data_IF_182850298379
#
_entry.id   IF_182850298379
#
_cell.length_a   1.000
_cell.length_b   1.000
_cell.length_c   1.000
_cell.angle_alpha   90.00
_cell.angle_beta   90.00
_cell.angle_gamma   90.00
#
_symmetry.space_group_name_H-M   'P 1'
#
loop_
_entity.id
_entity.type
_entity.pdbx_description
1 polymer ?
#
# COMPACT_ATOMS: atom_id res chain seq x y z
N UNK A 1 -34.10 6.56 -12.64
CA UNK A 1 -33.15 5.22 -12.46
C UNK A 1 -32.00 5.54 -13.10
N UNK A 2 -31.12 5.88 -12.11
CA UNK A 2 -29.43 5.81 -12.00
C UNK A 2 -29.17 4.56 -12.11
N UNK A 3 -28.26 4.49 -13.19
CA UNK A 3 -27.59 3.11 -13.54
C UNK A 3 -26.39 3.04 -12.34
N UNK A 4 -26.44 2.49 -11.19
CA UNK A 4 -25.57 2.18 -10.72
C UNK A 4 -24.27 1.63 -11.60
N UNK A 5 -23.21 2.23 -12.01
CA UNK A 5 -22.12 1.32 -12.14
C UNK A 5 -21.57 1.05 -11.15
N UNK A 6 -21.75 -0.30 -11.51
CA UNK A 6 -21.12 -1.13 -10.37
C UNK A 6 -19.32 -1.23 -9.96
N UNK A 7 -19.16 -0.15 -8.55
CA UNK A 7 -18.44 0.33 -8.76
C UNK A 7 -16.97 -0.87 -8.10
N UNK A 8 -16.16 -0.67 -8.83
CA UNK A 8 -14.95 -2.27 -9.08
C UNK A 8 -14.17 -1.88 -8.02
N UNK A 9 -14.78 -2.86 -7.07
CA UNK A 9 -14.37 -3.03 -5.56
C UNK A 9 -13.32 -4.01 -5.63
N UNK A 10 -12.34 -4.16 -6.83
CA UNK A 10 -11.04 -5.07 -6.20
C UNK A 10 -9.85 -4.23 -6.26
N UNK A 11 -8.87 -4.99 -5.84
CA UNK A 11 -7.34 -3.93 -5.94
C UNK A 11 -6.87 -4.09 -7.13
N UNK A 12 -6.46 -2.96 -7.50
CA UNK A 12 -5.87 -3.36 -9.19
C UNK A 12 -4.97 -4.43 -9.17
N UNK A 13 -5.05 -4.67 -10.34
CA UNK A 13 -4.08 -6.11 -10.88
C UNK A 13 -2.14 -5.97 -10.63
N UNK A 14 -1.54 -4.52 -10.57
CA UNK A 14 -0.59 -4.12 -9.78
C UNK A 14 -0.35 -3.16 -9.60
N UNK A 15 1.20 -2.82 -9.45
CA UNK A 15 1.40 -1.27 -8.90
C UNK A 15 2.01 -0.83 -10.09
N UNK A 16 1.62 0.21 -10.55
CA UNK A 16 2.27 0.74 -11.35
C UNK A 16 3.74 1.72 -11.30
N UNK A 17 4.79 1.20 -11.55
CA UNK A 17 6.14 1.98 -11.18
C UNK A 17 6.60 2.63 -12.12
N UNK A 18 6.12 2.96 -13.29
CA UNK A 18 6.43 4.68 -14.21
C UNK A 18 5.46 3.41 -15.69
N UNK A 19 6.09 4.06 -17.07
CA UNK A 19 5.61 3.91 -17.90
C UNK A 19 6.92 3.38 -18.75
N UNK A 20 6.81 2.48 -19.64
CA UNK A 20 8.01 2.53 -21.13
C UNK A 20 7.60 2.85 -21.83
N UNK A 21 8.72 3.85 -22.63
CA UNK A 21 8.64 4.97 -23.28
C UNK A 21 8.97 4.23 -25.22
N UNK A 22 8.74 3.98 -26.04
CA UNK A 22 8.76 3.47 -27.17
C UNK A 22 8.17 4.11 -28.29
N UNK A 23 9.06 4.74 -29.20
CA UNK A 23 8.63 5.05 -30.27
C UNK A 23 7.33 6.24 -30.53
N UNK A 24 7.12 7.17 -28.95
CA UNK A 24 6.02 7.97 -28.68
C UNK A 24 4.62 7.35 -27.95
N UNK A 25 4.78 5.74 -27.74
CA UNK A 25 3.66 4.88 -27.33
C UNK A 25 4.17 4.68 -25.77
N UNK A 26 3.18 4.93 -24.69
CA UNK A 26 3.48 5.18 -23.15
C UNK A 26 2.83 3.61 -22.69
N UNK A 27 3.76 2.40 -22.10
CA UNK A 27 2.92 1.46 -21.84
C UNK A 27 3.43 1.05 -20.75
N UNK A 28 2.51 0.77 -19.32
CA UNK A 28 3.12 1.20 -17.95
C UNK A 28 3.34 -0.36 -17.80
N UNK A 29 4.81 0.04 -16.42
CA UNK A 29 5.08 -0.99 -16.34
C UNK A 29 4.38 -1.55 -14.24
N UNK A 30 4.00 -2.55 -14.88
CA UNK A 30 3.67 -3.25 -13.24
C UNK A 30 4.14 -4.30 -12.57
N UNK A 31 4.54 -4.30 -11.55
CA UNK A 31 4.67 -5.19 -10.37
C UNK A 31 2.63 -5.83 -10.20
N UNK A 32 3.28 -7.14 -10.31
CA UNK A 32 2.19 -7.49 -9.96
C UNK A 32 1.14 -7.73 -8.72
N UNK A 33 0.02 -7.13 -8.50
CA UNK A 33 -0.20 -7.53 -7.46
C UNK A 33 -0.31 -8.45 -6.20
N UNK A 34 -0.33 -9.57 -6.98
CA UNK A 34 -0.34 -11.09 -6.48
C UNK A 34 1.13 -11.12 -6.10
N UNK A 35 2.08 -10.87 -6.51
CA UNK A 35 3.55 -10.63 -5.46
C UNK A 35 3.31 -10.41 -4.21
N UNK A 36 1.93 -9.41 -3.88
CA UNK A 36 2.16 -9.22 -2.37
C UNK A 36 2.45 -8.06 -1.85
N UNK A 37 3.22 -7.56 -2.56
CA UNK A 37 3.77 -5.94 -2.60
C UNK A 37 5.48 -6.28 -3.33
N UNK A 38 6.12 -5.39 -2.92
CA UNK A 38 7.92 -5.15 -3.56
C UNK A 38 8.70 -4.61 -2.33
N UNK A 39 10.21 -4.93 -2.60
CA UNK A 39 11.15 -3.88 -1.46
C UNK A 39 11.73 -3.39 -2.53
N UNK A 40 11.80 -1.53 -2.25
CA UNK A 40 12.29 -0.53 -2.81
C UNK A 40 13.55 -0.10 -1.99
N UNK A 41 15.10 -0.26 -2.49
CA UNK A 41 15.96 -0.35 -2.33
C UNK A 41 16.86 0.66 -2.50
N UNK A 42 17.39 2.21 -2.01
CA UNK A 42 18.32 3.02 -2.43
C UNK A 42 19.02 3.38 -2.14
N UNK A 43 20.31 4.25 -2.55
CA UNK A 43 21.28 4.68 -2.09
C UNK A 43 20.71 5.97 -1.93
N UNK A 44 21.80 7.06 -0.87
CA UNK A 44 21.63 7.88 -0.36
C UNK A 44 21.16 9.18 -1.08
N UNK A 45 21.46 9.49 -2.58
CA UNK A 45 21.54 9.95 -3.60
C UNK A 45 20.10 10.04 -4.42
N UNK A 46 19.70 8.66 -3.96
CA UNK A 46 18.32 8.18 -4.71
C UNK A 46 17.21 8.12 -3.47
N UNK A 47 17.31 8.15 -2.40
CA UNK A 47 16.04 8.88 -1.34
C UNK A 47 15.22 9.56 -1.66
N UNK A 48 15.31 10.51 -2.15
CA UNK A 48 14.08 12.00 -2.56
C UNK A 48 13.25 10.87 -3.72
N UNK A 49 14.00 10.65 -4.78
CA UNK A 49 13.17 9.46 -5.83
C UNK A 49 12.54 8.28 -5.27
N UNK A 50 13.07 7.50 -4.79
CA UNK A 50 12.20 6.55 -3.94
C UNK A 50 10.76 7.12 -3.07
N UNK A 51 11.56 8.51 -2.60
CA UNK A 51 10.19 8.64 -2.06
C UNK A 51 9.23 9.16 -2.67
N UNK A 52 9.39 9.72 -3.65
CA UNK A 52 8.48 10.04 -4.69
C UNK A 52 8.05 9.63 -5.27
N UNK A 53 8.70 8.23 -5.64
CA UNK A 53 7.95 7.24 -6.25
C UNK A 53 6.76 6.28 -5.22
N UNK A 54 6.82 6.16 -3.94
CA UNK A 54 6.31 5.49 -2.89
C UNK A 54 4.52 6.70 -3.09
N UNK A 55 5.25 8.20 -2.69
CA UNK A 55 3.90 8.85 -2.53
C UNK A 55 3.03 8.55 -3.79
N UNK A 56 3.95 8.48 -4.61
CA UNK A 56 2.68 8.85 -6.08
C UNK A 56 2.27 7.95 -6.14
N UNK A 57 2.62 6.68 -6.32
CA UNK A 57 2.15 4.95 -6.39
C UNK A 57 1.33 5.26 -4.95
N UNK A 58 1.51 5.57 -3.59
CA UNK A 58 0.14 5.44 -2.96
C UNK A 58 -1.17 6.45 -3.08
N UNK A 59 -0.85 7.82 -3.55
CA UNK A 59 -1.82 8.54 -4.03
C UNK A 59 -2.65 7.98 -5.36
N UNK A 60 -1.88 7.40 -6.54
CA UNK A 60 -2.98 6.72 -7.33
C UNK A 60 -3.41 5.93 -6.89
N UNK A 61 -3.40 4.83 -6.21
CA UNK A 61 -3.89 3.73 -5.53
C UNK A 61 -5.14 4.19 -4.81
N UNK A 62 -5.28 5.36 -4.36
CA UNK A 62 -5.90 5.81 -3.42
C UNK A 62 -7.04 6.90 -4.38
N UNK A 63 -6.62 7.36 -5.78
CA UNK A 63 -7.61 7.88 -6.39
C UNK A 63 -8.15 6.89 -7.13
N UNK A 64 -7.92 5.47 -7.38
CA UNK A 64 -8.09 4.22 -8.49
C UNK A 64 -9.40 4.08 -7.83
N UNK A 65 -9.30 3.79 -6.50
CA UNK A 65 -10.22 2.72 -5.39
C UNK A 65 -11.56 3.79 -5.04
N UNK A 66 -12.23 3.04 -4.77
CA UNK A 66 -13.66 3.57 -4.72
C UNK A 66 -12.99 4.29 -2.63
N UNK A 67 -13.91 5.31 -2.68
CA UNK A 67 -13.57 6.04 -1.25
C UNK A 67 -13.20 5.19 0.05
N UNK A 68 -12.98 5.53 1.17
CA UNK A 68 -12.44 4.63 2.21
C UNK A 68 -11.98 2.77 1.74
N UNK A 69 -12.32 2.33 0.66
CA UNK A 69 -11.94 0.95 0.24
C UNK A 69 -10.17 0.38 0.59
N UNK A 70 -9.63 1.52 0.59
CA UNK A 70 -8.02 1.57 0.58
C UNK A 70 -7.25 2.03 1.98
N UNK A 71 -6.98 1.49 2.76
CA UNK A 71 -6.07 2.23 4.06
C UNK A 71 -4.62 2.16 3.61
N UNK A 72 -3.89 3.37 4.06
CA UNK A 72 -2.61 3.42 3.90
C UNK A 72 -2.15 3.40 5.06
N UNK A 73 -1.21 2.70 5.64
CA UNK A 73 -0.47 2.44 7.04
C UNK A 73 1.20 2.62 6.92
N UNK A 74 1.79 3.54 6.93
CA UNK A 74 3.47 3.83 7.60
C UNK A 74 4.05 3.23 8.71
N UNK A 75 4.83 2.17 8.88
CA UNK A 75 6.13 2.17 9.72
C UNK A 75 6.97 3.24 9.16
N UNK A 76 7.21 4.10 10.26
CA UNK A 76 8.54 5.01 9.92
C UNK A 76 8.76 6.02 11.12
N UNK A 77 9.96 6.06 12.06
CA UNK A 77 10.06 6.52 12.96
C UNK A 77 11.19 7.84 12.40
N UNK A 78 10.92 7.98 10.90
CA UNK A 78 11.88 9.50 9.95
C UNK A 78 11.42 10.54 10.49
N UNK A 79 11.78 11.43 9.97
CA UNK A 79 11.05 12.86 9.48
C UNK A 79 9.55 12.71 8.73
N UNK A 80 8.80 13.71 9.24
CA UNK A 80 7.82 13.67 7.51
C UNK A 80 8.70 13.82 6.21
N UNK A 81 8.25 12.59 5.48
CA UNK A 81 8.35 12.74 4.33
C UNK A 81 6.84 12.93 3.10
N UNK A 82 6.22 12.19 3.45
CA UNK A 82 4.80 12.18 2.67
C UNK A 82 3.83 13.17 2.89
N UNK A 83 4.57 14.60 2.55
CA UNK A 83 3.36 15.57 2.41
C UNK A 83 2.21 15.70 2.37
N UNK A 84 1.79 15.35 0.92
CA UNK A 84 0.51 15.00 0.20
C UNK A 84 -0.04 13.88 0.95
N UNK A 85 0.42 12.61 1.58
CA UNK A 85 -0.39 11.55 1.97
C UNK A 85 -0.95 12.17 3.00
N UNK A 86 -0.36 13.25 4.33
CA UNK A 86 -0.57 13.57 5.56
C UNK A 86 -1.82 14.46 5.98
N UNK A 87 -2.30 15.18 4.61
CA UNK A 87 -3.65 15.57 4.89
C UNK A 87 -4.89 14.14 5.15
N UNK A 88 -4.70 13.27 4.37
CA UNK A 88 -5.52 12.37 4.69
C UNK A 88 -5.49 11.59 6.19
N UNK A 89 -4.77 12.33 7.05
CA UNK A 89 -4.73 10.86 8.21
C UNK A 89 -6.21 11.57 8.90
N UNK A 90 -6.56 12.91 8.48
CA UNK A 90 -8.01 13.64 9.25
C UNK A 90 -9.09 12.65 8.82
N UNK A 91 -9.10 11.84 7.61
CA UNK A 91 -9.87 10.85 6.90
C UNK A 91 -9.96 9.84 7.62
N UNK A 92 -8.98 8.81 8.18
CA UNK A 92 -8.38 8.04 8.60
C UNK A 92 -8.46 7.48 7.62
N UNK A 93 -7.40 7.78 6.22
CA UNK A 93 -7.53 7.07 5.09
C UNK A 93 -5.69 6.67 5.38
N UNK A 94 -5.03 7.66 6.31
CA UNK A 94 -3.26 7.50 6.03
C UNK A 94 -2.89 6.93 7.73
N UNK A 95 -2.39 6.29 7.72
CA UNK A 95 -1.50 6.08 9.91
C UNK A 95 -0.41 6.14 9.86
N UNK A 96 0.38 6.60 10.57
CA UNK A 96 1.59 6.67 10.91
C UNK A 96 1.87 6.31 12.58
N UNK A 97 2.83 5.15 12.11
CA UNK A 97 3.21 4.68 13.41
C UNK A 97 4.81 4.79 13.69
N UNK A 98 5.10 5.86 14.59
CA UNK A 98 6.41 6.37 14.70
C UNK A 98 7.21 5.91 15.81
N UNK A 99 6.83 4.89 16.84
CA UNK A 99 7.38 4.53 17.77
C UNK A 99 7.49 2.56 17.49
N UNK A 100 8.73 2.08 18.38
CA UNK A 100 8.53 0.34 18.12
C UNK A 100 7.10 0.12 19.19
N UNK A 101 6.52 0.72 20.10
CA UNK A 101 5.23 0.64 20.66
C UNK A 101 4.33 0.05 19.57
N UNK A 102 4.25 1.59 19.07
CA UNK A 102 3.16 2.30 17.89
C UNK A 102 3.11 0.79 16.46
N UNK A 103 4.13 0.78 15.94
CA UNK A 103 5.04 -0.20 15.28
C UNK A 103 4.07 -1.99 15.77
N UNK A 104 4.37 -2.38 16.82
CA UNK A 104 4.27 -3.91 17.06
C UNK A 104 2.65 -3.98 17.56
N UNK A 105 2.07 -2.70 18.24
CA UNK A 105 0.31 -3.01 18.30
C UNK A 105 0.29 -2.43 16.78
N UNK A 106 0.05 -1.76 16.11
CA UNK A 106 -0.19 -1.84 14.32
C UNK A 106 0.02 -2.83 13.62
N UNK A 107 1.11 -3.56 13.96
CA UNK A 107 1.58 -5.09 13.23
C UNK A 107 0.25 -5.89 13.90
N UNK A 108 0.19 -6.18 14.96
CA UNK A 108 -0.75 -6.96 15.97
C UNK A 108 -2.40 -6.81 14.99
N UNK A 109 -2.64 -5.24 15.21
CA UNK A 109 -4.05 -5.16 14.42
C UNK A 109 -4.36 -5.71 12.97
N UNK A 110 -2.99 -5.30 12.62
CA UNK A 110 -2.96 -6.15 11.36
C UNK A 110 -3.35 -7.94 10.72
N UNK A 111 -2.38 -8.25 11.49
CA UNK A 111 -1.96 -9.76 11.73
C UNK A 111 -3.74 -10.09 12.08
N UNK A 112 -3.82 -9.44 13.52
CA UNK A 112 -5.92 -10.35 13.56
C UNK A 112 -6.09 -10.04 12.36
N UNK A 113 -6.24 -8.63 11.45
CA UNK A 113 -7.48 -8.59 10.33
C UNK A 113 -7.16 -9.98 9.45
N UNK A 114 -5.40 -10.44 9.01
CA UNK A 114 -5.47 -11.19 8.39
C UNK A 114 -5.92 -12.45 8.86
N UNK A 115 -6.15 -12.33 10.03
CA UNK A 115 -6.06 -14.10 10.55
C UNK A 115 -7.94 -14.01 10.42
N UNK A 116 -8.25 -13.25 11.18
CA UNK A 116 -9.93 -12.82 10.67
C UNK A 116 -10.51 -13.26 9.83
N UNK A 117 -9.80 -12.33 8.66
CA UNK A 117 -10.31 -12.83 6.85
C UNK A 117 -10.20 -14.28 6.43
N UNK A 118 -8.94 -14.69 6.99
CA UNK A 118 -8.39 -16.04 6.51
C UNK A 118 -9.43 -17.14 7.50
N UNK A 119 -10.04 -17.38 8.87
CA UNK A 119 -10.87 -17.30 9.13
C UNK A 119 -12.28 -17.67 8.93
N UNK A 120 -12.78 -16.13 8.26
CA UNK A 120 -14.03 -16.16 8.34
C UNK A 120 -14.58 -15.82 7.28
N UNK A 121 -13.65 -14.92 6.22
CA UNK A 121 -14.26 -14.54 4.79
C UNK A 121 -13.85 -15.25 3.73
N UNK A 122 -12.77 -15.88 3.59
CA UNK A 122 -11.95 -16.55 3.09
C UNK A 122 -12.08 -18.23 2.51
N UNK A 123 -12.46 -18.49 1.53
CA UNK A 123 -12.93 -20.12 1.22
C UNK A 123 -12.88 -20.54 0.20
N UNK A 124 -12.37 -21.70 -0.24
CA UNK A 124 -12.39 -22.16 -1.77
C UNK A 124 -13.07 -21.62 -3.31
N UNK A 125 -14.76 -20.55 -2.65
CA UNK A 125 -15.20 -19.94 -3.89
C UNK A 125 -14.83 -18.31 -3.89
N UNK A 126 -14.19 -17.74 -2.49
CA UNK A 126 -13.35 -16.70 -2.35
C UNK A 126 -12.57 -16.57 -1.59
N UNK A 127 -11.20 -17.04 -2.31
CA UNK A 127 -9.98 -17.11 -2.30
C UNK A 127 -8.95 -16.47 -1.65
N UNK A 128 -9.40 -15.33 -1.98
CA UNK A 128 -8.68 -13.84 -1.67
C UNK A 128 -10.05 -12.70 -1.45
N UNK A 129 -9.06 -11.62 -1.06
CA UNK A 129 -10.34 -10.35 -0.64
C UNK A 129 -11.09 -9.90 -2.21
N UNK A 130 -10.22 -9.84 -3.27
CA UNK A 130 -10.41 -9.27 -4.10
C UNK A 130 -12.00 -9.99 -4.16
N UNK A 131 -11.66 -11.43 -4.50
CA UNK A 131 -13.01 -12.40 -4.81
C UNK A 131 -14.35 -12.55 -3.93
N UNK A 132 -14.08 -12.24 -2.84
CA UNK A 132 -15.07 -11.23 -1.10
C UNK A 132 -15.52 -10.20 -1.83
N UNK A 133 -14.68 -9.25 -1.93
CA UNK A 133 -15.39 -8.13 -2.49
C UNK A 133 -15.85 -7.56 -3.42
N UNK A 134 -16.13 -8.94 -4.67
CA UNK A 134 -16.44 -8.99 -5.74
C UNK A 134 -17.88 -9.34 -5.62
N UNK A 135 -18.03 -10.34 -4.92
CA UNK A 135 -19.31 -10.90 -4.30
C UNK A 135 -20.21 -10.73 -3.21
N UNK A 136 -19.16 -9.68 -2.38
CA UNK A 136 -20.52 -9.70 -0.97
C UNK A 136 -21.22 -8.26 -0.75
N UNK A 137 -22.12 -7.75 -0.48
CA UNK A 137 -22.66 -6.41 -0.23
C UNK A 137 -21.59 -6.04 0.93
N UNK A 138 -21.00 -6.79 1.91
CA UNK A 138 -20.55 -5.91 2.83
C UNK A 138 -19.31 -6.28 2.64
N UNK A 139 -18.43 -5.20 1.98
CA UNK A 139 -17.00 -4.69 1.29
C UNK A 139 -16.03 -5.00 2.65
N UNK A 140 -14.80 -5.22 2.69
CA UNK A 140 -13.76 -5.18 3.20
C UNK A 140 -12.35 -4.55 2.70
N UNK A 141 -12.15 -3.13 3.69
CA UNK A 141 -11.04 -2.57 3.19
C UNK A 141 -9.87 -3.56 2.83
N UNK A 142 -9.02 -2.89 2.05
CA UNK A 142 -7.80 -3.31 1.67
C UNK A 142 -6.81 -1.99 2.43
N UNK A 143 -5.20 -2.88 2.67
CA UNK A 143 -4.49 -2.34 3.30
C UNK A 143 -2.91 -2.35 2.33
N UNK A 144 -2.59 -0.88 2.20
CA UNK A 144 -0.87 -0.63 1.94
C UNK A 144 -0.21 -0.50 2.99
N UNK A 145 0.41 -1.41 3.37
CA UNK A 145 1.19 -1.11 4.14
C UNK A 145 2.70 -0.71 3.99
N UNK A 146 3.50 0.51 4.23
CA UNK A 146 4.56 1.31 4.13
C UNK A 146 5.59 0.86 4.78
N UNK A 147 7.06 -0.41 4.90
CA UNK A 147 7.57 -0.44 5.75
C UNK A 147 8.96 0.38 6.01
N UNK A 148 9.35 1.01 6.27
CA UNK A 148 10.99 1.41 6.56
C UNK A 148 11.93 0.41 7.28
N UNK A 149 12.12 -0.03 6.49
CA UNK A 149 13.00 -1.53 7.10
C UNK A 149 13.96 -0.88 8.23
N UNK A 150 14.88 0.25 7.95
CA UNK A 150 15.86 0.94 8.97
C UNK A 150 15.15 0.90 10.62
N UNK A 151 13.52 1.18 10.67
CA UNK A 151 12.98 0.91 11.56
C UNK A 151 12.31 0.06 12.59
N UNK A 152 12.18 -0.95 11.33
CA UNK A 152 11.19 -1.98 11.85
C UNK A 152 11.51 -2.76 13.08
N UNK A 153 10.72 -2.73 13.85
CA UNK A 153 10.90 -3.57 15.63
C UNK A 153 10.93 -4.74 14.94
N UNK A 154 12.29 -5.37 14.84
CA UNK A 154 12.73 -6.85 14.50
C UNK A 154 12.46 -7.62 16.25
N UNK A 155 12.82 -7.08 17.26
CA UNK A 155 12.78 -7.12 18.24
C UNK A 155 11.60 -7.88 19.29
N UNK A 156 10.94 -6.73 18.89
CA UNK A 156 9.50 -7.21 19.43
C UNK A 156 8.45 -7.46 18.89
N UNK A 157 8.59 -8.15 17.39
CA UNK A 157 7.75 -8.96 16.68
C UNK A 157 8.47 -10.24 16.00
N UNK A 158 8.18 -11.32 16.76
CA UNK A 158 8.49 -12.63 16.60
C UNK A 158 9.12 -12.92 15.52
N UNK A 159 9.57 -13.46 14.58
CA UNK A 159 10.11 -13.95 13.49
C UNK A 159 8.94 -15.10 12.65
N UNK A 160 8.66 -15.66 13.17
CA UNK A 160 7.21 -17.01 13.18
C UNK A 160 6.26 -15.84 12.26
N UNK A 161 6.32 -14.97 13.39
CA UNK A 161 4.69 -14.03 13.06
C UNK A 161 4.95 -12.86 11.69
N UNK A 162 6.28 -12.44 11.53
CA UNK A 162 6.56 -11.70 10.07
C UNK A 162 6.46 -12.90 9.41
N UNK A 163 7.06 -13.68 9.06
CA UNK A 163 6.65 -15.31 8.16
C UNK A 163 5.39 -15.20 7.61
N UNK A 164 4.79 -15.64 8.72
CA UNK A 164 3.14 -15.71 8.74
C UNK A 164 2.58 -14.73 8.11
N UNK A 165 3.37 -13.59 8.76
CA UNK A 165 2.60 -12.29 7.87
C UNK A 165 2.63 -11.94 6.50
N UNK A 166 4.03 -12.15 5.88
CA UNK A 166 4.20 -11.80 4.59
C UNK A 166 3.64 -12.20 3.85
N UNK A 167 3.49 -14.48 4.26
CA UNK A 167 2.80 -15.49 3.19
C UNK A 167 1.12 -15.08 3.13
N UNK A 168 0.73 -14.61 4.26
CA UNK A 168 -0.63 -14.48 4.85
C UNK A 168 -1.68 -13.04 4.17
N UNK A 169 -0.82 -11.86 3.90
CA UNK A 169 -1.33 -10.80 3.85
C UNK A 169 -1.88 -10.43 2.40
N UNK A 170 -1.02 -10.86 1.38
CA UNK A 170 -1.69 -10.71 0.08
C UNK A 170 -3.27 -11.07 -0.12
N UNK A 171 -3.43 -12.86 0.49
CA UNK A 171 -4.57 -13.15 -0.06
C UNK A 171 -5.18 -12.67 0.85
N UNK A 172 -5.18 -11.71 1.98
CA UNK A 172 -6.10 -11.37 3.32
C UNK A 172 -6.58 -9.55 2.30
N UNK A 173 -5.78 -9.31 1.63
CA UNK A 173 -6.23 -7.61 0.74
C UNK A 173 -5.37 -6.94 1.56
N UNK A 174 -3.96 -7.38 2.17
CA UNK A 174 -3.07 -6.67 2.85
C UNK A 174 -1.56 -6.39 1.57
N UNK A 175 -1.42 -5.74 1.78
CA UNK A 175 -0.07 -5.48 0.55
C UNK A 175 0.86 -4.44 1.15
N UNK A 176 2.43 -5.09 0.59
CA UNK A 176 3.40 -4.37 1.53
C UNK A 176 4.29 -3.80 0.74
N UNK A 177 4.42 -2.47 0.70
CA UNK A 177 5.67 -1.72 0.01
C UNK A 177 7.09 -1.46 1.80
N UNK A 178 8.09 -2.39 1.23
CA UNK A 178 9.03 -2.33 2.37
C UNK A 178 10.11 -1.33 1.91
N UNK A 179 11.03 -0.33 2.34
CA UNK A 179 11.56 0.69 1.63
C UNK A 179 12.82 0.77 2.81
N UNK A 180 14.23 1.17 1.91
CA UNK A 180 15.06 2.02 2.78
C UNK A 180 16.41 1.40 2.19
N UNK A 181 17.96 1.94 2.53
CA UNK A 181 18.63 2.14 1.90
C UNK A 181 19.80 0.90 1.41
N UNK A 182 20.02 0.67 0.38
CA UNK A 182 20.51 -0.79 0.28
C UNK A 182 22.13 -1.32 0.89
N UNK A 183 22.43 -0.81 1.93
CA UNK A 183 22.94 -1.08 3.44
C UNK A 183 21.95 -2.06 4.22
N UNK A 184 21.07 -1.92 3.74
CA UNK A 184 20.10 -2.78 4.75
C UNK A 184 20.18 -4.32 4.28
N UNK A 185 20.86 -4.97 3.01
CA UNK A 185 20.97 -5.84 2.63
C UNK A 185 21.89 -6.79 3.49
N UNK A 186 22.40 -6.16 4.08
CA UNK A 186 23.97 -6.47 4.78
C UNK A 186 23.64 -6.79 6.28
N UNK A 187 22.06 -6.59 6.56
CA UNK A 187 21.56 -5.98 8.20
C UNK A 187 21.77 -7.81 8.61
N UNK A 188 21.87 -7.82 9.77
CA UNK A 188 21.96 -9.17 10.40
C UNK A 188 20.84 -8.71 11.30
N UNK A 189 19.66 -8.82 11.21
CA UNK A 189 18.14 -8.67 11.80
C UNK A 189 17.68 -9.68 10.57
N UNK A 190 17.27 -10.98 11.51
CA UNK A 190 16.76 -11.95 10.85
C UNK A 190 14.95 -11.85 10.14
N UNK A 191 14.40 -10.65 10.56
CA UNK A 191 12.67 -9.90 10.38
C UNK A 191 13.26 -9.65 8.96
N UNK A 192 14.33 -8.45 8.80
CA UNK A 192 14.58 -7.39 7.77
C UNK A 192 15.11 -8.58 6.51
N UNK A 193 15.37 -9.31 6.67
CA UNK A 193 16.03 -10.54 6.25
C UNK A 193 14.88 -11.05 5.09
N UNK A 194 14.10 -11.70 6.14
CA UNK A 194 12.58 -12.48 5.78
C UNK A 194 11.61 -11.47 5.00
N UNK A 195 11.71 -10.35 5.11
CA UNK A 195 11.03 -9.31 4.59
C UNK A 195 12.05 -9.02 3.03
N UNK A 196 13.07 -8.66 2.81
CA UNK A 196 13.42 -8.65 1.73
C UNK A 196 14.01 -9.67 1.00
N UNK A 197 13.76 -11.24 1.59
CA UNK A 197 13.76 -12.58 0.49
C UNK A 197 12.14 -12.86 -0.06
N UNK A 198 11.33 -12.16 0.83
CA UNK A 198 10.18 -12.84 0.41
C UNK A 198 9.55 -12.02 -1.06
N UNK A 199 9.62 -10.61 -0.61
CA UNK A 199 9.42 -9.39 -1.57
C UNK A 199 10.24 -9.53 -3.19
N UNK A 200 10.17 -8.79 -3.85
CA UNK A 200 11.10 -8.42 -5.12
C UNK A 200 11.71 -7.30 -5.01
N UNK A 201 13.07 -7.41 -5.32
CA UNK A 201 13.62 -6.20 -4.83
C UNK A 201 13.66 -5.57 -6.26
N UNK A 202 13.11 -3.69 -6.01
CA UNK A 202 13.27 -2.46 -7.10
C UNK A 202 14.43 -1.66 -6.50
N UNK A 203 15.48 -1.49 -6.90
CA UNK A 203 16.43 -1.08 -7.00
C UNK A 203 16.58 0.80 -7.83
N UNK A 204 17.35 1.56 -6.52
CA UNK A 204 17.54 2.61 -7.21
C UNK A 204 18.58 3.30 -7.05
N UNK A 205 19.52 3.25 -7.93
CA UNK A 205 21.17 3.97 -7.66
C UNK A 205 21.36 4.77 -8.56
N UNK A 206 21.76 5.85 -7.56
CA UNK A 206 22.74 7.08 -8.57
C UNK A 206 21.43 7.86 -9.25
N UNK A 207 20.18 7.71 -8.83
CA UNK A 207 18.94 8.38 -9.41
C UNK A 207 18.65 6.96 -10.45
N UNK A 208 19.20 6.47 -10.75
CA UNK A 208 18.63 5.29 -12.35
C UNK A 208 17.53 4.51 -11.24
N UNK A 209 16.33 3.57 -11.94
CA UNK A 209 15.78 2.75 -11.27
C UNK A 209 16.25 1.28 -12.22
N UNK A 210 17.05 0.08 -11.51
CA UNK A 210 17.47 -1.11 -11.80
C UNK A 210 16.64 -1.54 -12.30
N UNK A 211 15.77 -1.84 -13.05
CA UNK A 211 14.89 -3.23 -13.81
C UNK A 211 15.15 -4.43 -14.08
N UNK A 212 15.19 -5.29 -13.16
CA UNK A 212 15.70 -6.77 -13.48
C UNK A 212 14.41 -7.69 -13.54
N UNK A 213 15.00 -8.79 -13.74
CA UNK A 213 13.95 -9.88 -14.53
C UNK A 213 13.15 -10.19 -13.42
N UNK A 214 13.14 -9.83 -12.30
CA UNK A 214 12.82 -10.06 -11.10
C UNK A 214 11.62 -9.13 -10.88
N UNK A 215 11.90 -8.14 -11.49
CA UNK A 215 10.49 -7.06 -11.39
C UNK A 215 9.66 -6.95 -12.74
N UNK A 216 10.13 -7.01 -13.66
CA UNK A 216 9.40 -7.30 -15.35
C UNK A 216 10.16 -7.96 -16.04
N UNK A 217 10.00 -9.17 -16.17
CA UNK A 217 10.47 -10.68 -16.95
C UNK A 217 10.85 -9.81 -18.44
N UNK A 218 10.34 -9.25 -19.21
CA UNK A 218 10.51 -8.94 -20.49
C UNK A 218 11.81 -8.04 -20.81
N UNK A 219 13.16 -8.11 -20.11
CA UNK A 219 13.56 -6.93 -20.06
C UNK A 219 14.29 -6.22 -21.37
N UNK A 220 14.19 -7.13 -22.02
CA UNK A 220 14.68 -6.97 -23.46
C UNK A 220 14.47 -6.43 -24.34
N UNK A 221 12.70 -5.75 -23.31
CA UNK A 221 12.28 -4.34 -23.96
C UNK A 221 12.65 -3.02 -23.67
N UNK A 222 13.82 -2.86 -22.92
CA UNK A 222 14.51 -1.77 -22.48
C UNK A 222 15.68 -1.71 -23.14
N UNK A 223 16.18 -2.30 -24.30
CA UNK A 223 16.96 -2.14 -25.92
C UNK A 223 16.49 -1.58 -26.36
N UNK A 224 15.00 -0.73 -26.79
CA UNK A 224 14.19 -0.24 -27.51
C UNK A 224 13.44 0.66 -26.93
N UNK A 225 13.36 0.67 -25.56
CA UNK A 225 12.27 1.54 -24.70
C UNK A 225 13.33 2.05 -23.60
N UNK A 226 12.55 3.43 -23.26
CA UNK A 226 13.28 4.29 -22.24
C UNK A 226 12.13 4.10 -21.09
N UNK A 227 12.56 3.97 -19.32
CA UNK A 227 11.80 3.86 -18.40
C UNK A 227 11.62 5.45 -18.03
N UNK A 228 10.52 5.71 -17.90
CA UNK A 228 10.62 6.54 -17.14
C UNK A 228 9.33 6.77 -15.80
N UNK A 229 10.48 6.65 -14.67
CA UNK A 229 9.74 6.30 -13.62
C UNK A 229 8.21 7.06 -13.20
N UNK A 230 7.31 5.99 -12.25
CA UNK A 230 5.86 7.26 -11.71
C UNK A 230 6.49 8.42 -10.54
N UNK A 231 6.43 9.70 -11.47
CA UNK A 231 5.97 11.22 -10.52
C UNK A 231 4.68 11.61 -11.37
N UNK A 232 3.87 11.42 -10.58
CA UNK A 232 2.80 11.75 -10.71
C UNK A 232 2.53 13.30 -10.22
N UNK A 233 1.75 14.20 -10.61
CA UNK A 233 1.27 15.63 -10.12
C UNK A 233 0.56 15.65 -8.77
N UNK A 234 0.95 15.06 -7.54
CA UNK A 234 0.77 14.66 -6.14
C UNK A 234 -0.23 15.51 -5.73
N UNK A 235 -0.09 17.32 -5.54
CA UNK A 235 -1.55 17.93 -5.62
C UNK A 235 -2.39 17.45 -6.30
N UNK A 236 -2.41 17.66 -7.29
CA UNK A 236 -3.78 17.24 -8.29
C UNK A 236 -4.39 15.81 -7.17
N UNK A 237 -3.68 14.81 -7.52
CA UNK A 237 -4.40 13.39 -6.98
C UNK A 237 -4.92 13.75 -5.50
N UNK A 238 -4.03 14.44 -4.46
CA UNK A 238 -4.61 15.09 -3.43
C UNK A 238 -6.07 15.57 -3.60
N UNK A 239 -6.15 16.80 -4.28
CA UNK A 239 -7.11 17.66 -4.33
C UNK A 239 -8.79 16.82 -4.98
N UNK A 240 -8.53 15.39 -5.65
CA UNK A 240 -9.28 14.47 -6.04
C UNK A 240 -9.53 13.73 -5.28
N UNK A 241 -9.07 13.24 -4.77
CA UNK A 241 -9.10 12.41 -3.32
C UNK A 241 -9.88 12.87 -2.35
N UNK A 242 -9.55 14.59 -2.27
CA UNK A 242 -10.18 15.20 -1.52
C UNK A 242 -12.01 15.66 -1.99
N UNK A 243 -11.58 15.78 -2.75
CA UNK A 243 -12.96 16.28 -3.33
C UNK A 243 -13.93 15.06 -3.56
N UNK A 244 -13.52 13.91 -3.63
CA UNK A 244 -14.29 12.42 -3.74
C UNK A 244 -14.19 12.28 -2.48
N UNK A 245 -13.71 12.50 -1.15
CA UNK A 245 -14.20 12.10 0.17
C UNK A 245 -15.12 12.97 0.52
N UNK A 246 -15.38 14.81 -0.31
CA UNK A 246 -16.08 15.28 0.36
C UNK A 246 -16.16 15.51 2.21
N UNK A 247 -15.00 15.86 3.20
CA UNK A 247 -14.75 16.39 3.91
C UNK A 247 -15.68 17.29 4.76
N UNK A 248 -16.17 18.20 3.84
CA UNK A 248 -17.24 19.50 4.76
C UNK A 248 -18.64 18.94 4.58
N UNK A 249 -19.07 17.74 3.65
CA UNK A 249 -20.75 17.36 4.10
C UNK A 249 -20.34 16.23 5.39
N UNK A 250 -19.39 15.33 5.67
CA UNK A 250 -19.31 14.33 6.12
C UNK A 250 -18.91 15.07 7.46
N UNK A 251 -18.28 15.98 7.76
CA UNK A 251 -18.44 16.95 9.33
C UNK A 251 -19.68 18.03 9.37
N UNK A 252 -20.35 17.60 8.49
CA UNK A 252 -21.86 18.62 8.78
C UNK A 252 -22.21 18.54 9.92
N UNK A 253 -22.91 19.53 10.67
CA UNK A 253 -23.83 18.89 12.02
C UNK A 253 -24.96 18.08 11.35
N UNK A 254 -25.25 18.76 10.38
CA UNK A 254 -26.97 17.98 9.66
C UNK A 254 -26.60 16.65 9.14
N UNK A 255 -25.00 16.42 8.85
CA UNK A 255 -24.63 14.50 8.42
C UNK A 255 -24.92 13.77 9.96
N UNK A 256 -24.44 14.45 10.98
CA UNK A 256 -24.44 13.33 12.22
C UNK A 256 -25.71 12.80 12.81
N UNK A 257 -26.22 11.97 12.16
CA UNK A 257 -27.74 10.94 12.51
C UNK A 257 -27.24 10.44 13.62
N UNK A 258 -27.70 11.14 15.06
CA UNK A 258 -27.92 10.62 16.36
C UNK A 258 -28.44 9.46 16.70
N UNK A 259 -28.17 8.50 16.86
CA UNK A 259 -29.52 7.41 17.11
C UNK A 259 -30.16 7.78 18.64
N UNK A 260 -31.45 8.33 17.83
CA UNK A 260 -32.31 8.31 18.60
C UNK A 260 -32.85 7.30 19.15
N UNK A 261 -32.10 6.10 19.97
CA UNK A 261 -32.78 4.83 21.13
C UNK A 261 -31.80 4.65 21.66
N UNK A 262 -31.60 5.12 22.74
CA UNK A 262 -31.10 4.58 23.93
C UNK A 262 -32.55 4.88 25.05
N UNK A 263 -33.71 3.93 24.67
CA UNK A 263 -34.63 3.80 25.47
C UNK A 263 -33.74 3.18 27.27
N UNK A 264 -33.08 4.01 27.85
CA UNK A 264 -33.15 3.18 29.71
C UNK A 264 -34.11 2.97 30.09
N UNK A 265 -34.22 1.35 29.89
CA UNK A 265 -35.15 0.46 31.02
C UNK A 265 -35.07 1.38 32.42
N UNK A 266 -36.01 2.26 32.92
CA UNK A 266 -36.39 2.15 34.49
C UNK A 266 -36.74 0.82 34.89
#
# INVERSE_FOLDING_TARGET
MTTTHEENYAFPRGFNLGDLILEGNRMPLLTPSEDGGFCLLYDDVSEKKADALLESLSLQLLEHMPLESLRVEMFDFGRKKFYHLSPLQYLSIYRVSHDDKMIAEHFEELEHTIITRHQELLCCNRPNLNAHNQKSKLKQNYHLVLINLHHFPTTEIELRRIKNFVESAVHAGVYVIAFGNQEIETSGHEGVQTILKHFKNLRVTNNEFEITSEIFEHTQVFEVATFEPLDLARPALLEQIMTNANPEERFAPESIKLETDTKVMK
#
